data_IF_103318492147
#
_entry.id   IF_103318492147
#
_cell.length_a   1.000
_cell.length_b   1.000
_cell.length_c   1.000
_cell.angle_alpha   90.00
_cell.angle_beta   90.00
_cell.angle_gamma   90.00
#
_symmetry.space_group_name_H-M   'P 1'
#
loop_
_entity.id
_entity.type
_entity.pdbx_description
1 polymer ?
#
# COMPACT_ATOMS: atom_id res chain seq x y z
N UNK A 1 12.41 16.55 6.60
CA UNK A 1 13.21 15.10 6.91
C UNK A 1 13.04 13.92 5.83
N UNK A 2 14.65 13.56 5.45
CA UNK A 2 14.37 12.04 4.69
C UNK A 2 14.21 11.15 5.52
N UNK A 3 13.18 10.66 5.58
CA UNK A 3 12.76 9.25 5.97
C UNK A 3 13.39 8.12 5.08
N UNK A 4 14.44 7.36 5.14
CA UNK A 4 14.88 6.62 4.81
C UNK A 4 13.77 5.12 5.08
N UNK A 5 12.98 4.90 3.76
CA UNK A 5 12.75 3.66 4.10
C UNK A 5 13.48 2.07 4.18
N UNK A 6 12.48 1.38 4.79
CA UNK A 6 13.08 0.19 5.31
C UNK A 6 13.15 -0.33 4.15
N UNK A 7 14.30 -1.90 3.86
CA UNK A 7 13.88 -2.93 2.79
C UNK A 7 12.31 -3.07 2.29
N UNK A 8 12.11 -3.48 3.63
CA UNK A 8 10.44 -4.10 3.29
C UNK A 8 9.27 -3.40 3.12
N UNK A 9 9.52 -2.22 3.73
CA UNK A 9 8.83 -0.76 2.90
C UNK A 9 9.04 -0.53 1.66
N UNK A 10 10.04 -0.57 0.95
CA UNK A 10 10.24 -0.66 -0.14
C UNK A 10 9.74 -1.92 -0.78
N UNK A 11 10.27 -3.20 -0.42
CA UNK A 11 9.27 -4.32 -1.29
C UNK A 11 8.04 -4.18 -1.06
N UNK A 12 7.53 -3.85 -0.22
CA UNK A 12 5.82 -3.47 0.00
C UNK A 12 5.63 -2.47 -1.69
N UNK A 13 5.61 -1.37 -1.88
CA UNK A 13 5.78 -0.26 -2.46
C UNK A 13 6.41 -1.05 -4.42
N UNK A 14 7.11 -1.80 -4.05
CA UNK A 14 7.65 -2.44 -5.64
C UNK A 14 6.26 -3.48 -5.77
N UNK A 15 6.46 -4.20 -4.88
CA UNK A 15 4.62 -5.13 -5.03
C UNK A 15 3.29 -4.42 -5.61
N UNK A 16 3.32 -3.14 -4.66
CA UNK A 16 2.26 -2.84 -5.29
C UNK A 16 1.76 -2.26 -6.62
N UNK A 17 3.58 -1.51 -6.96
CA UNK A 17 3.64 -0.61 -7.86
C UNK A 17 3.38 -2.10 -9.16
N UNK A 18 3.83 -3.22 -8.94
CA UNK A 18 4.08 -4.46 -9.90
C UNK A 18 2.32 -5.24 -10.26
N UNK A 19 2.07 -4.88 -9.13
CA UNK A 19 0.51 -5.20 -8.97
C UNK A 19 -0.94 -4.11 -8.99
N UNK A 20 -0.57 -3.52 -10.26
CA UNK A 20 -1.76 -2.56 -10.82
C UNK A 20 -1.57 -1.02 -9.96
N UNK A 21 -0.53 -0.73 -9.05
CA UNK A 21 -0.69 0.13 -7.82
C UNK A 21 -1.64 0.51 -7.24
N UNK A 22 -2.98 0.18 -7.69
CA UNK A 22 -4.61 -0.07 -6.69
C UNK A 22 -4.98 -1.43 -6.17
N UNK A 23 -5.57 -1.29 -5.06
CA UNK A 23 -5.92 -2.18 -4.24
C UNK A 23 -7.25 -2.36 -3.36
N UNK A 24 -7.95 -3.71 -2.77
CA UNK A 24 -8.74 -3.24 -2.15
C UNK A 24 -8.73 -4.27 -1.04
N UNK A 25 -8.94 -3.52 0.42
CA UNK A 25 -8.99 -4.36 1.48
C UNK A 25 -10.07 -5.59 1.32
N UNK A 26 -9.58 -6.72 2.00
CA UNK A 26 -10.82 -7.71 2.67
C UNK A 26 -11.13 -7.01 4.13
N UNK A 27 -12.51 -8.38 4.34
CA UNK A 27 -12.86 -8.06 5.84
C UNK A 27 -11.17 -8.45 6.85
N UNK A 28 -10.57 -9.14 6.44
CA UNK A 28 -9.47 -9.70 7.11
C UNK A 28 -8.33 -8.49 7.32
N UNK A 29 -8.28 -7.61 6.77
CA UNK A 29 -7.44 -6.24 6.36
C UNK A 29 -6.49 -6.70 5.69
N UNK A 30 -6.67 -7.30 4.48
CA UNK A 30 -5.87 -8.06 3.53
C UNK A 30 -5.41 -7.44 2.68
N UNK A 31 -4.47 -7.00 2.05
CA UNK A 31 -4.71 -6.27 0.38
C UNK A 31 -4.86 -6.82 -0.67
N UNK A 32 -5.94 -7.09 -1.62
CA UNK A 32 -5.82 -7.38 -3.20
C UNK A 32 -5.95 -6.38 -3.92
N UNK A 33 -4.45 -6.77 -4.60
CA UNK A 33 -3.94 -5.41 -5.70
C UNK A 33 -3.27 -6.50 -7.09
N UNK A 34 -4.37 -6.22 -8.24
CA UNK A 34 -3.98 -6.71 -9.82
C UNK A 34 -4.74 -8.11 -8.98
N UNK A 35 -5.35 -8.67 -8.70
CA UNK A 35 -6.08 -10.21 -8.69
C UNK A 35 -5.15 -10.88 -7.60
N UNK A 36 -4.16 -10.62 -6.96
CA UNK A 36 -3.11 -11.01 -5.99
C UNK A 36 -3.74 -10.37 -4.68
N UNK A 37 -3.44 -11.54 -3.41
CA UNK A 37 -2.94 -11.62 -2.22
C UNK A 37 -1.87 -10.78 -1.66
N UNK A 38 -1.55 -9.10 -1.02
CA UNK A 38 -0.88 -8.71 -0.70
C UNK A 38 -0.18 -9.66 0.13
N UNK A 39 1.31 -10.20 0.51
CA UNK A 39 1.90 -10.61 0.98
C UNK A 39 2.23 -9.78 2.21
N UNK A 40 1.94 -8.67 2.54
CA UNK A 40 2.40 -7.26 3.56
C UNK A 40 1.28 -7.41 4.44
N UNK A 41 1.92 -7.05 5.83
CA UNK A 41 1.26 -6.81 6.85
C UNK A 41 0.77 -5.25 6.97
N UNK A 42 -0.56 -5.32 7.68
CA UNK A 42 -1.08 -3.99 7.16
C UNK A 42 -0.31 -2.76 8.20
N UNK A 43 0.07 -3.51 9.40
CA UNK A 43 1.02 -2.00 9.42
C UNK A 43 2.03 -1.65 8.92
N UNK A 44 2.16 -2.26 7.62
CA UNK A 44 3.08 -1.57 6.45
C UNK A 44 2.75 -0.95 5.72
N UNK A 45 1.26 -0.73 5.55
CA UNK A 45 0.87 0.05 4.48
C UNK A 45 0.52 1.49 5.28
N UNK A 46 -0.09 1.23 6.63
CA UNK A 46 -0.35 2.41 7.83
C UNK A 46 0.89 3.33 7.11
N UNK A 47 1.99 2.65 8.06
CA UNK A 47 3.36 3.73 7.53
C UNK A 47 3.97 4.01 6.63
N UNK A 48 3.58 3.33 5.64
CA UNK A 48 3.60 4.11 3.84
C UNK A 48 2.57 5.07 3.78
N UNK A 49 1.18 5.09 4.21
CA UNK A 49 0.46 6.03 4.39
C UNK A 49 0.88 7.40 4.71
N UNK A 50 1.46 7.25 6.32
CA UNK A 50 1.83 7.96 7.03
C UNK A 50 2.89 9.19 6.74
N UNK A 51 3.59 7.90 5.70
CA UNK A 51 4.80 8.80 4.91
C UNK A 51 4.58 9.36 3.55
N UNK A 52 3.18 9.12 3.47
CA UNK A 52 2.98 9.87 1.71
C UNK A 52 2.95 8.92 0.76
N UNK A 53 3.35 8.12 1.06
CA UNK A 53 4.24 6.81 -0.11
C UNK A 53 2.68 6.00 -1.21
N UNK A 54 1.39 6.02 -0.09
CA UNK A 54 0.13 5.32 -0.21
C UNK A 54 -0.88 6.00 0.48
N UNK A 55 -1.93 5.93 -0.59
CA UNK A 55 -3.23 6.83 -0.17
C UNK A 55 -4.35 5.89 0.32
N UNK A 56 -5.02 5.63 1.56
CA UNK A 56 -6.29 4.98 1.61
C UNK A 56 -7.71 5.91 0.99
N UNK A 57 -8.24 5.58 0.21
CA UNK A 57 -9.47 6.05 -0.09
C UNK A 57 -11.02 5.18 -0.04
N UNK A 58 -11.92 5.92 -0.48
CA UNK A 58 -13.48 4.67 -0.60
C UNK A 58 -13.78 4.21 0.64
N UNK A 59 -13.79 4.56 1.97
CA UNK A 59 -13.93 3.63 3.39
C UNK A 59 -14.92 3.30 2.75
N UNK A 60 -15.22 1.88 3.31
CA UNK A 60 -16.66 1.32 2.91
C UNK A 60 -17.08 1.09 4.66
N UNK A 61 -18.77 0.70 4.87
CA UNK A 61 -18.90 0.80 6.36
C UNK A 61 -18.84 -0.43 7.10
N UNK A 62 -18.26 -1.46 6.32
CA UNK A 62 -17.79 -2.67 7.16
C UNK A 62 -16.26 -2.96 6.91
N UNK A 63 -15.25 -2.06 6.64
CA UNK A 63 -13.68 -2.30 6.00
C UNK A 63 -13.08 -0.95 5.76
N UNK A 64 -12.26 -1.31 5.22
CA UNK A 64 -11.05 0.43 5.16
C UNK A 64 -10.83 0.62 3.53
N UNK A 65 -11.59 0.29 2.64
CA UNK A 65 -11.79 0.97 1.16
C UNK A 65 -10.74 0.29 0.93
N UNK A 66 -9.75 1.28 0.04
CA UNK A 66 -8.78 0.71 -1.35
C UNK A 66 -7.95 1.69 -0.74
N UNK A 67 -6.66 1.63 -1.46
CA UNK A 67 -5.45 2.03 -0.86
C UNK A 67 -4.47 1.75 -2.52
N UNK A 68 -3.99 3.23 -2.80
CA UNK A 68 -3.46 3.16 -4.18
C UNK A 68 -2.32 4.10 -3.60
N UNK A 69 -0.82 3.70 -4.58
CA UNK A 69 0.52 4.09 -4.78
C UNK A 69 0.19 5.43 -5.25
N UNK A 70 1.18 6.38 -4.45
CA UNK A 70 0.85 7.93 -5.23
C UNK A 70 2.08 7.79 -5.87
N UNK A 71 2.93 8.66 -6.41
CA UNK A 71 4.24 9.08 -7.06
C UNK A 71 4.86 9.24 -6.50
N UNK A 72 4.95 9.84 -5.21
CA UNK A 72 6.47 9.28 -4.33
C UNK A 72 6.26 8.27 -4.07
N UNK A 73 5.14 7.56 -3.91
CA UNK A 73 5.60 5.80 -3.79
C UNK A 73 6.24 5.23 -4.82
N UNK A 74 5.41 5.38 -6.56
CA UNK A 74 6.01 4.78 -7.49
C UNK A 74 7.77 5.18 -7.65
N UNK A 75 7.88 6.42 -7.09
CA UNK A 75 9.70 6.80 -7.14
C UNK A 75 10.47 5.89 -6.52
N UNK A 76 9.42 5.84 -5.41
CA UNK A 76 10.39 4.60 -4.26
C UNK A 76 10.53 3.71 -4.72
N UNK A 77 9.99 3.01 -5.43
CA UNK A 77 9.29 1.48 -5.77
C UNK A 77 10.48 1.29 -6.24
N UNK A 78 11.40 2.15 -7.65
CA UNK A 78 12.17 2.47 -8.22
C UNK A 78 13.65 1.97 -7.50
#
# INVERSE_FOLDING_TARGET
>A
MITLLTSAQRAALKWLADHSGDGLFDKNGVLLAGGETAPIMRGTWNRLAEGGYVEFYRPITSGRGRLRITDLGRRAAE
#
